data_IF_592266996691
#
_entry.id   IF_592266996691
#
_cell.length_a   1.000
_cell.length_b   1.000
_cell.length_c   1.000
_cell.angle_alpha   90.00
_cell.angle_beta   90.00
_cell.angle_gamma   90.00
#
_symmetry.space_group_name_H-M   'P 1'
#
loop_
_entity.id
_entity.type
_entity.pdbx_description
1 polymer ?
#
# COMPACT_ATOMS: atom_id res chain seq x y z
N UNK A 1 18.27 -12.88 0.70
CA UNK A 1 18.44 -12.20 0.79
C UNK A 1 18.01 -11.17 0.29
N UNK A 2 16.96 -9.46 0.82
CA UNK A 2 15.94 -8.75 0.05
C UNK A 2 16.56 -7.65 1.00
N UNK A 3 16.47 -6.09 -0.15
CA UNK A 3 17.20 -4.88 0.57
C UNK A 3 15.99 -4.45 0.92
N UNK A 4 15.56 -4.47 2.58
CA UNK A 4 14.00 -3.04 2.78
C UNK A 4 14.42 -1.68 3.23
N UNK A 5 13.68 -0.92 3.21
CA UNK A 5 14.12 0.74 3.28
C UNK A 5 12.95 0.65 4.77
N UNK A 6 14.09 1.59 5.92
CA UNK A 6 13.02 1.75 6.66
C UNK A 6 12.57 2.50 6.76
N UNK A 7 11.07 2.23 6.89
CA UNK A 7 9.66 3.42 6.97
C UNK A 7 9.53 4.00 8.14
N UNK A 8 9.75 3.45 9.25
CA UNK A 8 9.15 3.60 10.53
C UNK A 8 10.33 3.29 11.94
N UNK A 9 10.59 3.88 13.18
CA UNK A 9 11.07 3.30 13.85
C UNK A 9 10.41 3.37 15.25
N UNK A 10 9.68 3.24 16.18
CA UNK A 10 8.87 3.00 17.72
C UNK A 10 9.76 2.67 18.16
N UNK A 11 10.28 3.32 19.82
CA UNK A 11 10.58 2.97 20.73
C UNK A 11 10.21 2.49 21.46
N UNK A 12 10.27 0.70 21.93
CA UNK A 12 9.57 -0.06 22.89
C UNK A 12 9.34 0.54 24.44
N UNK A 13 8.08 0.98 24.85
CA UNK A 13 8.39 1.99 25.77
C UNK A 13 8.03 0.67 27.10
N UNK A 14 8.73 0.02 28.03
CA UNK A 14 8.79 -0.67 29.06
C UNK A 14 9.70 -1.51 29.66
N UNK A 15 10.89 -1.79 28.83
CA UNK A 15 12.42 -2.38 28.89
C UNK A 15 13.74 -1.44 29.86
N UNK A 16 14.29 -2.27 30.70
CA UNK A 16 15.51 -1.79 30.59
C UNK A 16 16.22 -1.75 29.65
N UNK A 17 16.37 -2.46 28.41
CA UNK A 17 17.22 -2.00 27.46
C UNK A 17 16.37 -1.10 26.56
N UNK A 18 16.95 -0.09 25.81
CA UNK A 18 16.20 0.38 24.78
C UNK A 18 16.07 -0.76 23.49
N UNK A 19 15.15 -0.75 23.48
CA UNK A 19 14.79 -2.04 22.17
C UNK A 19 13.76 -0.78 21.13
N UNK A 20 13.95 -1.04 19.73
CA UNK A 20 13.15 0.05 18.58
C UNK A 20 12.40 -1.67 17.83
N UNK A 21 11.22 -1.16 17.77
CA UNK A 21 10.63 -1.70 16.45
C UNK A 21 10.98 -1.16 15.58
N UNK A 22 11.22 -1.37 14.21
CA UNK A 22 11.50 -1.12 13.19
C UNK A 22 10.60 -1.55 11.90
N UNK A 23 10.17 -0.91 11.43
CA UNK A 23 8.97 -1.14 10.28
C UNK A 23 9.81 -0.73 8.85
N UNK A 24 9.92 -1.81 7.41
CA UNK A 24 10.74 -1.70 6.52
C UNK A 24 9.53 -2.26 5.60
N UNK A 25 9.91 -2.16 3.95
CA UNK A 25 9.48 -2.51 2.93
C UNK A 25 10.55 -2.77 1.85
N UNK A 26 10.06 -3.90 1.09
CA UNK A 26 11.07 -4.39 0.36
C UNK A 26 9.98 -3.40 -1.08
N UNK A 27 10.30 -2.44 -2.31
CA UNK A 27 9.78 -1.51 -2.86
C UNK A 27 9.31 -2.10 -4.40
N UNK A 28 10.08 -3.09 -4.62
CA UNK A 28 9.92 -3.63 -6.36
C UNK A 28 8.99 -5.09 -6.15
N UNK A 29 9.16 -5.61 -5.48
CA UNK A 29 8.17 -6.37 -5.01
C UNK A 29 7.58 -6.95 -3.02
N UNK A 30 6.54 -5.78 -2.99
CA UNK A 30 5.89 -5.70 -1.72
C UNK A 30 5.96 -5.92 -1.09
N UNK A 31 6.70 -6.29 -0.21
CA UNK A 31 7.29 -6.85 1.22
C UNK A 31 7.38 -6.28 2.31
N UNK A 32 6.21 -6.55 3.07
CA UNK A 32 6.45 -5.41 4.48
C UNK A 32 7.10 -6.58 6.14
N UNK A 33 7.97 -5.90 6.58
CA UNK A 33 8.54 -6.38 7.91
C UNK A 33 8.23 -5.76 8.87
N UNK A 34 8.29 -6.05 9.95
CA UNK A 34 8.96 -5.55 11.23
C UNK A 34 9.36 -6.55 12.13
N UNK A 35 10.40 -6.03 12.52
CA UNK A 35 11.70 -6.51 13.69
C UNK A 35 12.14 -5.60 14.31
N UNK A 36 13.03 -6.27 15.93
CA UNK A 36 13.09 -6.13 16.84
C UNK A 36 14.69 -5.46 16.76
N UNK A 37 15.21 -4.40 16.87
CA UNK A 37 16.47 -4.35 17.31
C UNK A 37 17.05 -2.99 18.42
N UNK A 38 17.99 -3.14 18.98
CA UNK A 38 18.74 -2.34 19.82
C UNK A 38 19.00 -1.24 19.09
N UNK A 39 19.21 -0.89 18.31
CA UNK A 39 19.67 -0.03 17.14
C UNK A 39 18.59 0.93 16.60
N UNK A 40 18.62 2.42 17.07
CA UNK A 40 17.78 3.04 16.51
C UNK A 40 17.99 3.40 14.89
N UNK A 41 17.10 2.83 14.27
CA UNK A 41 17.63 3.02 12.45
C UNK A 41 16.40 4.05 11.46
N UNK A 42 17.08 5.33 11.39
CA UNK A 42 16.43 6.03 10.87
C UNK A 42 15.29 6.07 10.15
N UNK A 43 14.20 6.75 9.31
CA UNK A 43 13.97 6.76 7.89
C UNK A 43 14.74 6.48 7.00
N UNK A 44 14.56 5.22 5.70
CA UNK A 44 15.22 5.64 4.05
C UNK A 44 16.99 4.87 4.67
N UNK A 45 16.96 4.39 5.56
CA UNK A 45 18.14 3.32 6.11
C UNK A 45 17.85 2.38 5.45
N UNK A 46 18.58 2.07 4.33
CA UNK A 46 18.23 0.52 3.45
C UNK A 46 19.00 -0.69 4.65
N UNK A 47 18.39 -1.45 4.67
CA UNK A 47 18.55 -2.76 5.21
C UNK A 47 18.32 -4.16 4.35
N UNK A 48 19.40 -5.52 5.30
CA UNK A 48 18.89 -6.54 4.40
C UNK A 48 18.32 -8.01 5.07
N UNK A 49 17.51 -7.85 4.84
CA UNK A 49 16.69 -9.28 5.52
C UNK A 49 16.60 -10.78 4.55
N UNK A 50 17.49 -11.70 5.49
CA UNK A 50 17.06 -13.24 4.96
C UNK A 50 16.68 -13.69 5.78
N UNK A 51 15.26 -14.60 5.19
CA UNK A 51 14.36 -15.63 6.19
C UNK A 51 13.84 -14.54 7.17
N UNK A 52 14.20 -14.74 8.18
CA UNK A 52 13.88 -14.46 9.90
C UNK A 52 15.07 -13.14 10.48
N UNK A 53 15.81 -13.03 9.90
CA UNK A 53 17.33 -12.54 10.14
C UNK A 53 17.09 -11.16 9.43
N UNK A 54 17.18 -10.07 10.23
CA UNK A 54 17.95 -8.41 9.64
C UNK A 54 19.10 -8.53 9.99
N UNK A 55 19.84 -7.48 8.71
CA UNK A 55 21.53 -7.19 9.19
C UNK A 55 21.47 -5.79 8.33
N UNK A 56 22.29 -4.82 8.74
CA UNK A 56 22.89 -3.80 8.27
C UNK A 56 24.30 -4.06 8.28
N UNK A 57 24.57 -3.58 6.52
CA UNK A 57 25.88 -3.99 6.30
C UNK A 57 26.74 -5.04 6.89
N UNK A 58 26.30 -6.42 6.79
CA UNK A 58 26.39 -7.65 6.94
C UNK A 58 26.36 -8.04 8.45
N UNK A 59 25.75 -7.25 9.62
CA UNK A 59 25.88 -7.71 10.86
C UNK A 59 24.62 -8.22 11.05
N UNK A 60 24.18 -8.78 11.94
CA UNK A 60 22.94 -8.89 12.23
C UNK A 60 22.26 -8.08 13.29
N UNK A 61 21.59 -7.07 12.65
CA UNK A 61 20.70 -6.43 14.30
C UNK A 61 19.60 -6.91 15.27
N UNK A 62 18.75 -7.44 14.29
CA UNK A 62 17.27 -8.41 15.44
C UNK A 62 16.68 -9.59 14.08
N UNK A 63 15.34 -10.12 14.91
CA UNK A 63 14.76 -11.00 14.39
C UNK A 63 13.72 -10.16 13.69
N UNK A 64 12.78 -11.03 12.66
CA UNK A 64 11.96 -10.26 11.96
C UNK A 64 10.56 -11.13 12.87
N UNK A 65 9.75 -10.12 12.94
CA UNK A 65 8.72 -10.46 13.90
C UNK A 65 7.48 -10.51 13.08
N UNK A 66 7.20 -9.68 12.11
CA UNK A 66 6.38 -9.84 11.26
C UNK A 66 6.39 -9.69 9.91
N UNK A 67 5.85 -10.70 8.89
CA UNK A 67 6.60 -10.21 7.48
C UNK A 67 5.20 -11.00 6.77
N UNK A 68 4.52 -9.84 5.99
CA UNK A 68 3.56 -9.75 5.30
C UNK A 68 3.99 -9.75 3.36
N UNK A 69 3.79 -10.61 2.84
CA UNK A 69 4.03 -10.38 1.33
C UNK A 69 3.46 -10.31 0.32
N UNK A 70 3.29 -9.36 -0.70
CA UNK A 70 2.58 -8.70 -1.73
C UNK A 70 1.96 -10.07 -2.69
N UNK A 71 3.10 -10.73 -2.97
CA UNK A 71 2.56 -12.17 -3.98
C UNK A 71 1.51 -12.78 -3.03
N UNK A 72 1.03 -12.89 -1.87
CA UNK A 72 0.32 -13.55 -1.13
C UNK A 72 -1.73 -12.84 -1.42
N UNK A 73 -1.24 -11.47 -2.03
CA UNK A 73 -2.28 -10.78 -2.14
C UNK A 73 -2.97 -10.31 -3.36
N UNK A 74 -4.57 -11.06 -3.01
CA UNK A 74 -5.00 -10.97 -4.75
C UNK A 74 -5.51 -9.55 -5.11
N UNK A 75 -4.75 -9.14 -6.24
CA UNK A 75 -5.65 -7.69 -7.30
C UNK A 75 -6.87 -8.25 -7.90
N UNK A 76 -8.06 -7.65 -7.85
CA UNK A 76 -9.25 -7.67 -8.21
C UNK A 76 -9.60 -6.38 -9.00
N UNK A 77 -10.13 -6.62 -10.37
CA UNK A 77 -10.53 -5.59 -11.12
C UNK A 77 -12.05 -5.61 -11.51
N UNK A 78 -12.80 -5.90 -10.61
CA UNK A 78 -14.01 -6.49 -10.97
C UNK A 78 -15.14 -5.91 -10.60
N UNK A 79 -14.97 -4.85 -9.64
CA UNK A 79 -16.35 -4.08 -8.89
C UNK A 79 -15.27 -2.85 -8.97
N UNK A 80 -16.60 -1.71 -8.99
CA UNK A 80 -17.46 -0.42 -8.75
C UNK A 80 -16.39 0.24 -7.73
N UNK A 81 -15.33 0.59 -7.38
CA UNK A 81 -14.60 1.46 -6.17
C UNK A 81 -14.64 2.81 -6.84
N UNK A 82 -15.15 3.49 -5.26
CA UNK A 82 -14.62 5.28 -5.29
C UNK A 82 -12.84 5.49 -5.21
N UNK A 83 -13.18 6.78 -5.81
CA UNK A 83 -11.39 7.14 -6.33
C UNK A 83 -10.84 6.39 -6.95
N UNK A 84 -10.30 5.07 -7.04
CA UNK A 84 -9.94 4.59 -8.33
C UNK A 84 -9.30 2.94 -7.42
N UNK A 85 -9.32 3.01 -6.46
CA UNK A 85 -8.86 1.26 -5.64
C UNK A 85 -9.07 1.48 -3.45
N UNK A 86 -9.24 0.17 -3.27
CA UNK A 86 -9.54 0.05 -2.01
C UNK A 86 -9.07 -1.57 -1.69
N UNK A 87 -9.01 -1.74 -0.75
CA UNK A 87 -8.88 -3.18 -0.01
C UNK A 87 -9.76 -3.61 0.74
N UNK A 88 -9.92 -4.93 1.35
CA UNK A 88 -10.62 -5.66 2.23
C UNK A 88 -10.11 -5.62 3.45
N UNK A 89 -11.28 -5.69 4.06
CA UNK A 89 -11.34 -5.58 5.63
C UNK A 89 -9.62 -6.52 6.36
N UNK A 90 -9.61 -7.39 5.42
CA UNK A 90 -8.54 -8.37 5.96
C UNK A 90 -7.03 -8.42 5.08
N UNK A 91 -7.55 -7.65 4.36
CA UNK A 91 -5.83 -6.77 3.51
C UNK A 91 -5.62 -8.09 2.76
N UNK A 92 -6.62 -9.02 2.39
CA UNK A 92 -6.16 -9.92 1.39
C UNK A 92 -6.50 -9.98 -0.23
N UNK A 93 -7.40 -8.77 -0.44
CA UNK A 93 -7.77 -8.21 -1.65
C UNK A 93 -7.52 -6.76 -1.62
N UNK A 94 -6.93 -6.31 -2.81
CA UNK A 94 -6.88 -4.99 -3.37
C UNK A 94 -7.92 -5.11 -4.50
N UNK A 95 -8.92 -3.97 -4.60
CA UNK A 95 -9.49 -3.90 -5.22
C UNK A 95 -9.22 -2.52 -6.08
N UNK A 96 -9.66 -2.66 -7.40
CA UNK A 96 -9.41 -1.55 -8.26
C UNK A 96 -10.70 -1.35 -9.26
N UNK A 97 -10.83 -0.33 -9.21
CA UNK A 97 -12.16 0.04 -10.54
C UNK A 97 -11.98 -0.35 -11.53
N UNK A 98 -13.28 -1.58 -11.87
CA UNK A 98 -12.98 -2.45 -13.36
C UNK A 98 -13.49 -1.38 -14.13
N UNK A 99 -13.41 -0.21 -14.30
CA UNK A 99 -13.72 1.22 -15.25
C UNK A 99 -12.24 2.25 -15.41
N UNK A 100 -11.22 1.66 -14.24
CA UNK A 100 -10.01 2.41 -14.60
C UNK A 100 -9.25 1.41 -15.16
N UNK A 101 -8.28 1.97 -16.29
CA UNK A 101 -7.29 1.03 -17.09
C UNK A 101 -6.51 -0.05 -16.39
N UNK A 102 -6.17 -0.79 -16.73
CA UNK A 102 -5.56 -2.03 -15.96
C UNK A 102 -3.89 -1.25 -16.90
N UNK A 103 -3.54 -0.55 -17.64
CA UNK A 103 -2.13 -0.70 -18.59
C UNK A 103 -2.49 0.73 -18.75
N UNK A 104 -1.60 1.39 -18.01
CA UNK A 104 -1.16 3.59 -18.26
C UNK A 104 0.35 3.12 -19.40
N UNK A 105 0.19 3.85 -20.25
CA UNK A 105 0.73 3.78 -21.95
C UNK A 105 1.42 5.46 -21.49
N UNK A 106 2.82 5.30 -21.85
CA UNK A 106 3.57 6.25 -21.63
C UNK A 106 5.02 6.50 -22.46
N UNK A 107 4.61 6.55 -23.94
CA UNK A 107 5.25 6.58 -24.75
C UNK A 107 5.60 5.47 -25.82
N UNK A 108 6.47 4.84 -25.13
CA UNK A 108 6.83 3.56 -25.25
C UNK A 108 7.14 2.39 -24.02
N UNK A 109 6.72 3.10 -22.80
CA UNK A 109 6.69 2.54 -21.27
C UNK A 109 5.28 2.25 -21.28
N UNK A 110 4.99 0.86 -20.12
CA UNK A 110 3.91 0.63 -19.99
C UNK A 110 3.87 0.17 -18.33
N UNK A 111 3.03 1.02 -17.32
CA UNK A 111 2.90 0.65 -15.79
C UNK A 111 1.24 -0.06 -16.32
N UNK A 112 1.74 -1.64 -15.36
CA UNK A 112 -0.03 -1.80 -14.69
C UNK A 112 -0.28 -1.52 -13.42
N UNK A 113 -1.56 -0.98 -13.56
CA UNK A 113 -1.95 -0.21 -12.45
C UNK A 113 -3.05 -0.66 -11.14
N UNK A 114 -2.30 -2.47 -11.76
CA UNK A 114 -2.39 -3.64 -10.22
C UNK A 114 -1.58 -3.72 -9.82
N UNK A 115 -0.26 -3.25 -10.60
CA UNK A 115 1.41 -3.08 -9.69
C UNK A 115 1.32 -1.99 -9.03
N UNK A 116 1.10 -0.59 -9.78
CA UNK A 116 1.52 0.65 -9.22
C UNK A 116 0.45 1.00 -7.99
N UNK A 117 -0.69 1.06 -8.23
CA UNK A 117 -1.97 1.48 -7.61
C UNK A 117 -2.61 0.39 -6.65
N UNK A 118 -2.62 -1.13 -6.92
CA UNK A 118 -2.81 -1.98 -6.43
C UNK A 118 -1.81 -2.32 -5.33
N UNK A 119 -0.85 -2.41 -5.82
CA UNK A 119 0.58 -3.68 -4.61
C UNK A 119 1.53 -2.20 -4.22
N UNK A 120 1.28 -1.10 -4.66
CA UNK A 120 2.65 -0.27 -4.40
C UNK A 120 2.14 0.67 -3.36
N UNK A 121 0.49 1.26 -4.41
CA UNK A 121 -0.06 2.23 -2.93
C UNK A 121 -1.41 1.85 -2.15
N UNK A 122 -2.34 0.85 -2.69
CA UNK A 122 -3.59 0.39 -1.55
C UNK A 122 -2.77 -0.42 -0.52
N UNK A 123 -2.38 -1.32 -1.04
CA UNK A 123 -1.52 -2.55 -0.06
C UNK A 123 -0.89 -1.96 0.81
N UNK A 124 0.51 -1.33 0.79
CA UNK A 124 1.01 -0.80 1.77
C UNK A 124 0.60 0.24 2.83
N UNK A 125 -0.75 1.10 2.47
CA UNK A 125 -1.37 1.92 3.21
C UNK A 125 -2.33 0.98 3.90
N UNK A 126 -3.08 -0.10 3.18
CA UNK A 126 -3.68 -1.18 4.25
C UNK A 126 -2.96 -1.53 5.45
N UNK A 127 -1.78 -1.93 5.14
CA UNK A 127 -0.22 -2.57 5.79
C UNK A 127 -0.08 -1.50 7.28
N UNK A 128 0.02 -0.28 6.53
CA UNK A 128 0.54 0.44 7.88
C UNK A 128 -0.93 1.16 8.87
N UNK A 129 -1.70 1.26 7.87
CA UNK A 129 -3.22 1.59 8.88
C UNK A 129 -3.81 0.32 9.78
N UNK A 130 -3.18 -0.94 9.28
CA UNK A 130 -3.80 -2.03 10.56
C UNK A 130 -2.55 -1.91 11.08
N UNK A 131 -1.38 -1.28 11.20
CA UNK A 131 -0.30 -1.20 12.33
C UNK A 131 -1.28 -0.21 13.02
N UNK A 132 -1.77 0.40 13.23
CA UNK A 132 -2.40 1.53 13.77
C UNK A 132 -1.62 3.17 13.76
N UNK A 133 -0.97 2.82 12.39
CA UNK A 133 -0.68 4.21 12.29
C UNK A 133 -2.03 5.28 11.11
N UNK A 134 -2.07 6.37 11.62
CA UNK A 134 -2.82 7.24 11.25
C UNK A 134 -2.82 7.42 9.41
N UNK A 135 -4.15 7.44 9.03
CA UNK A 135 -4.39 7.33 7.69
C UNK A 135 -3.54 8.07 6.49
N UNK A 136 -3.79 9.58 6.58
CA UNK A 136 -2.91 10.34 6.18
C UNK A 136 -1.01 9.99 6.03
N UNK A 137 -0.68 9.40 6.96
CA UNK A 137 0.24 9.19 6.95
C UNK A 137 0.97 7.84 6.60
N UNK A 138 0.18 7.26 6.64
CA UNK A 138 0.18 6.10 5.96
C UNK A 138 -0.41 6.03 4.12
N UNK A 139 -1.32 6.68 3.63
CA UNK A 139 -1.38 7.58 2.54
C UNK A 139 -0.06 8.34 1.86
N UNK A 140 0.50 8.85 2.67
CA UNK A 140 1.76 9.53 2.51
C UNK A 140 3.07 8.55 2.27
N UNK A 141 3.39 7.73 2.97
CA UNK A 141 4.04 6.49 2.91
C UNK A 141 3.84 5.69 1.46
N UNK A 142 2.34 5.09 1.19
CA UNK A 142 2.09 4.71 0.03
C UNK A 142 2.45 5.47 -0.90
N UNK A 143 1.84 6.80 -1.05
CA UNK A 143 1.90 7.40 -2.32
C UNK A 143 3.76 7.86 -2.50
N UNK A 144 4.72 7.34 -1.64
CA UNK A 144 5.90 7.50 -1.56
C UNK A 144 6.12 6.18 -2.34
N UNK A 145 6.00 5.04 -1.96
CA UNK A 145 6.09 3.91 -2.85
C UNK A 145 5.70 3.18 -4.02
N UNK A 146 4.41 4.20 -4.19
CA UNK A 146 4.15 4.15 -5.43
C UNK A 146 4.98 5.04 -6.60
N UNK A 147 5.13 5.95 -6.30
CA UNK A 147 5.86 6.81 -6.91
C UNK A 147 7.56 5.99 -7.61
N UNK A 148 8.16 5.78 -6.16
CA UNK A 148 9.48 4.77 -6.28
C UNK A 148 9.54 3.72 -7.36
N UNK A 149 8.53 3.08 -7.08
CA UNK A 149 7.98 1.74 -8.90
C UNK A 149 7.66 2.47 -9.57
N UNK A 150 7.32 3.60 -9.76
CA UNK A 150 6.88 4.39 -11.44
C UNK A 150 8.07 4.52 -12.09
N UNK A 151 8.68 5.91 -11.01
CA UNK A 151 10.21 5.91 -11.79
C UNK A 151 11.38 4.98 -11.83
N UNK A 152 10.87 3.73 -10.92
CA UNK A 152 11.92 2.55 -11.29
C UNK A 152 11.72 2.08 -12.79
N UNK A 153 10.23 2.19 -13.02
CA UNK A 153 9.96 1.70 -13.91
C UNK A 153 10.21 3.09 -15.39
N UNK A 154 10.47 4.01 -15.06
CA UNK A 154 11.12 4.90 -15.65
C UNK A 154 10.32 6.31 -16.42
N UNK A 155 9.29 5.75 -15.89
CA UNK A 155 8.13 7.30 -16.17
C UNK A 155 7.95 8.19 -14.91
N UNK A 156 7.53 9.53 -15.48
CA UNK A 156 8.23 10.57 -14.43
C UNK A 156 7.09 10.27 -13.60
N UNK A 157 6.82 10.75 -12.22
CA UNK A 157 5.48 11.17 -11.64
C UNK A 157 4.80 12.29 -11.68
N UNK A 158 5.54 13.10 -12.36
CA UNK A 158 4.33 14.12 -12.92
C UNK A 158 3.39 13.74 -14.41
N UNK A 159 4.28 12.83 -15.12
CA UNK A 159 3.18 11.74 -16.43
C UNK A 159 2.40 10.72 -15.94
N UNK A 160 3.00 10.00 -15.03
CA UNK A 160 1.80 9.36 -14.49
C UNK A 160 1.01 9.91 -13.62
N UNK A 161 0.79 11.14 -12.58
CA UNK A 161 -0.46 11.37 -12.30
C UNK A 161 -1.08 12.36 -13.25
N UNK A 162 -0.54 13.12 -14.51
CA UNK A 162 -1.89 13.44 -15.18
C UNK A 162 -2.29 12.31 -16.06
N UNK A 163 -1.58 10.98 -16.15
CA UNK A 163 -2.37 9.94 -16.68
C UNK A 163 -3.15 9.61 -16.52
N UNK A 164 -3.06 9.13 -14.77
CA UNK A 164 -3.65 8.51 -13.57
C UNK A 164 -4.96 9.91 -13.42
N UNK A 165 -4.46 10.93 -13.36
CA UNK A 165 -5.90 12.56 -13.35
C UNK A 165 -6.89 11.87 -14.64
N UNK A 166 -6.39 12.16 -15.67
CA UNK A 166 -7.60 11.83 -16.72
C UNK A 166 -8.01 10.82 -16.38
N UNK A 167 -7.95 9.38 -15.95
CA UNK A 167 -8.56 8.14 -15.97
C UNK A 167 -9.63 8.14 -14.82
N UNK A 168 -9.01 9.00 -13.69
CA UNK A 168 -9.79 9.22 -12.25
C UNK A 168 -11.07 10.07 -12.91
N UNK A 169 -11.03 10.97 -13.39
CA UNK A 169 -12.44 11.98 -13.95
C UNK A 169 -12.99 11.37 -14.81
N UNK A 170 -12.86 10.08 -15.05
CA UNK A 170 -14.05 8.91 -15.80
C UNK A 170 -14.44 8.09 -14.93
N UNK A 171 -13.93 7.62 -13.71
CA UNK A 171 -14.38 6.81 -12.85
C UNK A 171 -15.03 7.67 -11.94
N UNK A 172 -14.61 8.74 -11.52
CA UNK A 172 -15.77 9.48 -10.65
C UNK A 172 -16.67 9.94 -10.94
N UNK A 173 -17.00 10.34 -12.75
CA UNK A 173 -18.66 10.44 -12.92
C UNK A 173 -19.80 9.69 -13.26
N UNK A 174 -18.79 7.88 -12.81
CA UNK A 174 -19.73 6.80 -12.67
C UNK A 174 -20.87 7.06 -11.60
N UNK A 175 -21.44 6.52 -11.44
CA UNK A 175 -22.44 5.88 -10.09
C UNK A 175 -22.05 4.00 -9.84
N UNK A 176 -21.73 3.82 -9.03
CA UNK A 176 -21.13 2.68 -8.26
C UNK A 176 -22.90 1.64 -8.62
N UNK A 177 -22.63 0.75 -9.29
CA UNK A 177 -23.06 -0.58 -9.70
C UNK A 177 -23.31 -1.92 -8.90
N UNK A 178 -21.66 -2.06 -8.78
CA UNK A 178 -21.11 -3.46 -7.86
C UNK A 178 -19.93 -3.31 -6.86
N UNK A 179 -20.42 -2.60 -5.64
CA UNK A 179 -19.24 -2.50 -4.69
C UNK A 179 -18.74 -3.95 -3.87
N UNK A 180 -17.67 -4.30 -3.78
CA UNK A 180 -17.40 -5.16 -2.61
C UNK A 180 -17.82 -5.41 -1.79
N UNK A 181 -18.55 -6.58 -0.81
CA UNK A 181 -19.24 -6.43 0.41
C UNK A 181 -18.19 -6.37 1.00
N UNK A 182 -16.71 -6.70 1.15
CA UNK A 182 -15.41 -6.88 2.18
C UNK A 182 -14.88 -5.40 2.00
N UNK A 183 -15.32 -4.77 1.30
CA UNK A 183 -14.33 -3.30 1.21
C UNK A 183 -14.62 -2.53 2.57
N UNK A 184 -13.16 -2.12 2.67
CA UNK A 184 -12.60 -1.45 3.82
C UNK A 184 -13.23 0.17 4.05
N UNK A 185 -14.18 0.78 4.65
CA UNK A 185 -14.55 1.76 4.65
C UNK A 185 -13.45 2.70 5.05
N UNK A 186 -12.69 2.58 6.10
CA UNK A 186 -12.17 3.64 6.74
C UNK A 186 -11.67 4.60 5.88
N UNK A 187 -11.04 4.75 4.98
CA UNK A 187 -10.53 5.81 3.91
C UNK A 187 -11.54 6.98 3.72
N UNK A 188 -12.56 6.20 3.44
CA UNK A 188 -14.07 7.26 3.39
C UNK A 188 -14.67 7.69 4.61
N UNK A 189 -14.63 7.01 5.82
CA UNK A 189 -14.98 7.18 7.02
C UNK A 189 -14.38 8.91 7.54
N UNK A 190 -12.61 8.20 7.13
CA UNK A 190 -11.96 9.30 7.60
C UNK A 190 -12.22 10.65 6.67
N UNK A 191 -12.10 10.49 5.74
CA UNK A 191 -12.31 12.11 4.40
C UNK A 191 -13.52 12.25 4.67
N UNK A 192 -14.90 11.77 5.42
CA UNK A 192 -16.48 11.88 5.63
C UNK A 192 -17.25 11.86 4.85
N UNK A 193 -16.45 11.01 3.66
CA UNK A 193 -17.52 11.54 2.46
C UNK A 193 -18.60 10.90 2.35
N UNK A 194 -19.68 11.47 3.02
CA UNK A 194 -21.20 10.84 2.82
C UNK A 194 -21.63 10.32 1.60
N UNK A 195 -21.84 10.99 0.46
CA UNK A 195 -21.49 10.62 -0.82
C UNK A 195 -21.28 9.53 -1.28
N UNK A 196 -20.02 8.98 -1.35
CA UNK A 196 -19.68 7.60 -1.45
C UNK A 196 -19.81 6.60 -0.78
N UNK A 197 -19.92 7.23 0.53
CA UNK A 197 -20.59 5.90 1.33
C UNK A 197 -21.86 5.51 1.59
N UNK A 198 -23.01 6.09 0.94
CA UNK A 198 -23.91 6.41 0.40
C UNK A 198 -24.23 5.40 -0.35
N UNK A 199 -23.05 5.71 -2.21
CA UNK A 199 -23.72 4.93 -2.95
C UNK A 199 -22.88 3.50 -2.57
N UNK A 200 -21.75 3.03 -1.98
CA UNK A 200 -21.46 2.14 -1.63
C UNK A 200 -22.45 0.95 -1.21
N UNK A 201 -23.05 1.48 -0.05
CA UNK A 201 -24.52 0.84 0.42
C UNK A 201 -25.66 0.84 -0.56
N UNK A 202 -25.99 1.09 -1.28
CA UNK A 202 -26.26 0.92 -2.44
C UNK A 202 -26.07 0.27 -3.49
N UNK A 203 -24.67 -0.43 -3.40
CA UNK A 203 -24.57 -1.03 -4.45
C UNK A 203 -23.62 -1.87 -3.79
N UNK A 204 -23.36 -2.46 -2.89
CA UNK A 204 -22.80 -3.48 -2.12
C UNK A 204 -23.79 -4.67 -2.37
N UNK A 205 -22.91 -5.74 -3.24
CA UNK A 205 -23.41 -6.86 -3.54
C UNK A 205 -23.45 -7.83 -2.23
N UNK A 206 -24.84 -7.97 -1.24
CA UNK A 206 -24.56 -9.49 -0.31
C UNK A 206 -23.84 -10.63 -1.20
N UNK A 207 -22.41 -11.05 0.13
CA UNK A 207 -22.02 -12.26 -0.52
C UNK A 207 -23.12 -13.56 -0.59
N UNK A 208 -22.96 -13.96 -1.89
CA UNK A 208 -24.45 -15.21 -1.97
C UNK A 208 -23.37 -16.09 -2.21
#
# INVERSE_FOLDING_TARGET
MKIFEVLEHTKETGGNTKKFIITAIEFLEPTYVKFETDTDLAKGILIEVDGTEAFQKGTKIGDVLIRKDGNEVRVSTAFDIKYTGGYSLDGKTVYLDEHFPVTLKFGDKIIDSRESIGLHHELPEKWLSDDAYEYPYAHEIATGIEKKYVEHNGVTWKEYCTEVDRNLRNVYSRKLGKTPARLDLAPYLYCRDREALKEIRESSSEDS
#
